data_IF_328846111468
#
_entry.id   IF_328846111468
#
_cell.length_a   1.000
_cell.length_b   1.000
_cell.length_c   1.000
_cell.angle_alpha   90.00
_cell.angle_beta   90.00
_cell.angle_gamma   90.00
#
_symmetry.space_group_name_H-M   'P 1'
#
loop_
_entity.id
_entity.type
_entity.pdbx_description
1 polymer ?
#
# COMPACT_ATOMS: atom_id res chain seq x y z
N UNK A 1 -8.38 5.27 -0.06
CA UNK A 1 -7.30 5.63 -0.55
C UNK A 1 -5.84 5.79 0.37
N UNK A 2 -4.67 5.78 0.08
CA UNK A 2 -3.86 6.78 1.30
C UNK A 2 -2.17 7.02 0.44
N UNK A 3 -1.92 8.53 0.96
CA UNK A 3 -0.30 9.04 0.14
C UNK A 3 0.02 9.19 1.09
N UNK A 4 1.55 8.86 0.76
CA UNK A 4 2.95 9.48 1.25
C UNK A 4 3.76 10.10 0.49
N UNK A 5 4.05 11.22 1.02
CA UNK A 5 4.29 12.61 0.43
C UNK A 5 5.65 12.97 0.30
N UNK A 6 6.50 11.33 0.28
CA UNK A 6 7.73 11.32 0.25
C UNK A 6 9.06 11.12 1.55
N UNK A 7 8.40 11.15 2.75
CA UNK A 7 8.99 10.87 4.31
C UNK A 7 9.60 9.59 3.85
N UNK A 8 10.51 8.95 3.97
CA UNK A 8 10.99 7.69 4.12
C UNK A 8 12.00 7.63 5.68
N UNK A 9 12.23 6.47 6.41
CA UNK A 9 13.14 6.18 7.20
C UNK A 9 13.60 4.52 6.92
N UNK A 10 14.73 4.28 7.50
CA UNK A 10 15.35 3.12 7.55
C UNK A 10 14.77 2.42 7.44
N UNK A 11 14.82 1.14 6.41
CA UNK A 11 14.24 0.05 6.55
C UNK A 11 13.61 -0.60 8.11
N UNK A 12 12.93 -0.74 8.79
CA UNK A 12 13.16 -1.47 10.20
C UNK A 12 13.08 -2.76 9.93
N UNK A 13 13.96 -3.28 11.09
CA UNK A 13 14.41 -5.29 10.87
C UNK A 13 12.86 -5.80 10.67
N UNK A 14 11.57 -4.98 10.87
CA UNK A 14 10.49 -5.64 10.33
C UNK A 14 9.62 -4.26 9.65
N UNK A 15 9.63 -4.90 8.36
CA UNK A 15 8.41 -4.88 7.23
C UNK A 15 8.76 -4.81 5.98
N UNK A 16 8.07 -6.35 5.55
CA UNK A 16 7.45 -5.82 3.99
C UNK A 16 6.19 -6.78 4.25
N UNK A 17 5.62 -6.98 5.47
CA UNK A 17 4.43 -7.80 5.70
C UNK A 17 3.40 -7.14 5.73
N UNK A 18 3.31 -5.76 6.20
CA UNK A 18 2.01 -5.12 6.44
C UNK A 18 1.24 -4.67 4.90
N UNK A 19 1.59 -4.42 3.55
CA UNK A 19 0.76 -4.48 2.58
C UNK A 19 0.58 -6.03 1.78
N UNK A 20 1.74 -6.69 2.28
CA UNK A 20 1.40 -7.98 1.71
C UNK A 20 0.18 -8.67 2.55
N UNK A 21 0.13 -9.01 3.97
CA UNK A 21 -1.66 -9.03 4.76
C UNK A 21 -2.41 -8.31 4.30
N UNK A 22 -2.05 -6.57 3.73
CA UNK A 22 -3.63 -5.75 3.12
C UNK A 22 -3.78 -6.45 1.85
N UNK A 23 -3.01 -6.73 1.09
CA UNK A 23 -3.23 -7.33 -0.20
C UNK A 23 -4.26 -8.43 -0.75
N UNK A 24 -3.54 -9.69 0.47
CA UNK A 24 -4.46 -10.69 0.92
C UNK A 24 -5.96 -10.44 1.17
N UNK A 25 -6.05 -9.73 2.31
CA UNK A 25 -7.69 -9.04 2.69
C UNK A 25 -7.85 -8.24 1.82
N UNK A 26 -7.37 -7.43 1.12
CA UNK A 26 -8.36 -6.78 0.07
C UNK A 26 -8.69 -8.18 -0.97
N UNK A 27 -8.20 -8.97 -1.71
CA UNK A 27 -8.03 -9.78 -2.72
C UNK A 27 -9.40 -10.54 -2.40
N UNK A 28 -9.38 -11.74 -0.61
CA UNK A 28 -9.98 -12.46 -0.26
C UNK A 28 -11.85 -11.86 0.42
N UNK A 29 -11.28 -10.14 0.32
CA UNK A 29 -12.99 -9.26 -0.06
C UNK A 29 -13.51 -9.15 -1.39
N UNK A 30 -12.50 -9.90 -2.45
CA UNK A 30 -12.91 -9.68 -3.67
C UNK A 30 -12.25 -8.22 -4.47
N UNK A 31 -11.71 -8.04 -4.02
CA UNK A 31 -10.94 -6.24 -4.11
C UNK A 31 -9.73 -6.64 -4.77
N UNK A 32 -8.94 -5.31 -4.91
CA UNK A 32 -7.54 -5.15 -5.66
C UNK A 32 -7.13 -3.98 -4.65
N UNK A 33 -5.01 -4.31 -4.30
CA UNK A 33 -4.80 -3.40 -3.79
C UNK A 33 -3.33 -3.23 -4.80
N UNK A 34 -3.49 -1.63 -5.20
CA UNK A 34 -2.35 -1.07 -5.81
C UNK A 34 -1.42 -0.11 -5.25
N UNK A 35 -0.14 0.12 -5.33
CA UNK A 35 1.04 0.38 -4.57
C UNK A 35 1.77 0.77 -5.90
N UNK A 36 2.38 2.46 -5.66
CA UNK A 36 2.69 3.46 -6.74
C UNK A 36 3.54 4.23 -6.48
N UNK A 37 4.67 4.70 -6.52
CA UNK A 37 5.46 5.71 -6.39
C UNK A 37 4.79 6.69 -7.50
N UNK A 38 4.99 7.90 -6.52
CA UNK A 38 4.40 9.29 -7.47
C UNK A 38 5.27 10.25 -7.81
N UNK A 39 4.81 10.89 -8.94
CA UNK A 39 6.51 11.91 -9.67
C UNK A 39 7.46 12.45 -8.78
N UNK A 40 6.48 12.99 -7.62
CA UNK A 40 6.64 13.73 -6.68
C UNK A 40 7.68 13.44 -5.59
N UNK A 41 7.91 12.17 -6.40
CA UNK A 41 8.25 11.04 -4.63
C UNK A 41 7.98 10.58 -4.03
N UNK A 42 6.52 10.74 -3.90
CA UNK A 42 5.52 9.98 -2.60
C UNK A 42 5.62 8.90 -3.26
N UNK A 43 4.50 8.51 -1.95
CA UNK A 43 4.00 6.63 -2.91
C UNK A 43 2.38 6.93 -2.63
N UNK A 44 1.51 6.49 -2.99
CA UNK A 44 0.21 5.74 -3.07
C UNK A 44 -0.39 4.63 -3.00
N UNK A 45 -1.41 4.18 -1.94
CA UNK A 45 -1.86 2.63 -1.55
C UNK A 45 -3.33 2.95 -1.98
N UNK A 46 -3.54 2.40 -3.08
CA UNK A 46 -5.49 2.08 -3.74
C UNK A 46 -5.93 0.87 -3.34
N UNK A 47 -6.31 0.67 -2.68
CA UNK A 47 -7.55 -0.01 -2.05
C UNK A 47 -8.92 0.11 -2.76
N UNK A 48 -9.60 -1.01 -3.63
CA UNK A 48 -11.05 -0.94 -4.14
C UNK A 48 -11.62 -2.29 -4.02
N UNK A 49 -12.68 -2.47 -3.66
CA UNK A 49 -13.18 -3.14 -2.85
C UNK A 49 -14.81 -3.36 -3.37
N UNK A 50 -15.63 -4.25 -3.88
CA UNK A 50 -17.07 -4.25 -4.34
C UNK A 50 -17.73 -4.00 -2.94
N UNK A 51 -18.81 -3.30 -3.80
CA UNK A 51 -19.97 -2.78 -2.00
C UNK A 51 -20.88 -4.05 -2.30
#
# INVERSE_FOLDING_TARGET
>A
EMSNDGVHGPAGEHAPNGLAGLAQRVGAAGGELRAEPTPEGGYVLRAAVPA
#
